data_IF_437881431410
#
_entry.id   IF_437881431410
#
_cell.length_a   1.000
_cell.length_b   1.000
_cell.length_c   1.000
_cell.angle_alpha   90.00
_cell.angle_beta   90.00
_cell.angle_gamma   90.00
#
_symmetry.space_group_name_H-M   'P 1'
#
loop_
_entity.id
_entity.type
_entity.pdbx_description
1 polymer ?
#
# COMPACT_ATOMS: atom_id res chain seq x y z
N UNK A 1 15.22 -4.09 -4.67
CA UNK A 1 14.11 -4.98 -5.61
C UNK A 1 14.10 -3.39 -6.21
N UNK A 2 14.30 -2.71 -7.39
CA UNK A 2 13.94 -2.05 -7.60
C UNK A 2 12.46 -2.50 -8.72
N UNK A 3 11.45 -1.75 -8.65
CA UNK A 3 9.96 -1.87 -8.76
C UNK A 3 10.13 -1.66 -10.68
N UNK A 4 10.00 -2.26 -11.92
CA UNK A 4 10.12 -1.94 -13.52
C UNK A 4 9.50 -1.22 -13.75
N UNK A 5 9.05 0.27 -12.72
CA UNK A 5 7.54 0.85 -12.84
C UNK A 5 8.36 2.32 -11.88
N UNK A 6 9.40 1.91 -11.55
CA UNK A 6 9.90 3.91 -10.56
C UNK A 6 10.01 4.58 -11.63
N UNK A 7 10.72 4.28 -13.07
CA UNK A 7 10.94 5.07 -14.29
C UNK A 7 9.91 6.08 -15.06
N UNK A 8 8.87 5.17 -15.28
CA UNK A 8 8.02 5.25 -16.29
C UNK A 8 7.24 6.49 -16.19
N UNK A 9 6.87 7.59 -17.31
CA UNK A 9 6.01 8.71 -16.77
C UNK A 9 4.72 7.89 -16.87
N UNK A 10 3.82 8.41 -15.77
CA UNK A 10 2.23 8.03 -15.34
C UNK A 10 1.36 7.80 -16.51
N UNK A 11 1.23 7.02 -16.74
CA UNK A 11 0.44 7.07 -18.24
C UNK A 11 -1.28 6.93 -17.72
N UNK A 12 -1.79 8.05 -18.26
CA UNK A 12 -3.03 8.55 -18.24
C UNK A 12 -4.23 7.62 -18.55
N UNK A 13 -5.37 7.81 -17.07
CA UNK A 13 -5.67 6.64 -17.03
C UNK A 13 -6.94 6.23 -18.65
N UNK A 14 -7.09 4.97 -18.69
CA UNK A 14 -8.13 4.88 -20.03
C UNK A 14 -9.16 3.56 -19.85
N UNK A 15 -9.59 4.11 -20.32
CA UNK A 15 -10.73 3.16 -20.27
C UNK A 15 -10.70 1.46 -21.17
N UNK A 16 -10.90 0.85 -20.73
CA UNK A 16 -10.97 -0.81 -21.53
C UNK A 16 -11.30 -0.79 -22.88
N UNK A 17 -12.07 -0.54 -23.48
CA UNK A 17 -12.78 -0.36 -24.49
C UNK A 17 -11.41 0.43 -25.53
N UNK A 18 -11.06 1.53 -25.44
CA UNK A 18 -10.16 2.43 -25.66
C UNK A 18 -8.36 1.80 -25.76
N UNK A 19 -8.75 0.63 -24.64
CA UNK A 19 -7.33 -0.21 -24.94
C UNK A 19 -7.49 -1.40 -25.76
N UNK A 20 -8.56 -2.05 -25.49
CA UNK A 20 -9.04 -3.49 -26.77
C UNK A 20 -9.13 -3.22 -28.09
N UNK A 21 -9.40 -1.57 -28.56
CA UNK A 21 -9.25 -0.92 -29.79
C UNK A 21 -7.68 -0.97 -30.70
N UNK A 22 -7.12 -0.51 -29.70
CA UNK A 22 -5.25 -0.19 -29.96
C UNK A 22 -4.79 -1.53 -30.17
N UNK A 23 -5.19 -2.19 -29.22
CA UNK A 23 -4.94 -3.78 -29.20
C UNK A 23 -5.33 -5.20 -30.06
N UNK A 24 -6.32 -4.50 -30.79
CA UNK A 24 -7.48 -5.56 -31.62
C UNK A 24 -6.51 -6.46 -32.78
N UNK A 25 -5.55 -6.30 -33.27
CA UNK A 25 -4.68 -7.32 -33.99
C UNK A 25 -3.87 -8.41 -33.22
N UNK A 26 -3.32 -7.75 -31.94
CA UNK A 26 -2.84 -8.92 -30.97
C UNK A 26 -3.56 -10.03 -30.62
N UNK A 27 -5.12 -9.12 -30.27
CA UNK A 27 -6.47 -10.04 -29.74
C UNK A 27 -6.96 -10.77 -30.93
N UNK A 28 -6.82 -10.80 -31.79
CA UNK A 28 -7.32 -11.35 -33.21
C UNK A 28 -6.18 -12.86 -33.57
N UNK A 29 -4.41 -12.10 -33.18
CA UNK A 29 -3.84 -13.10 -33.21
C UNK A 29 -3.82 -14.49 -31.81
N UNK A 30 -4.87 -13.72 -30.88
CA UNK A 30 -4.81 -14.44 -29.62
C UNK A 30 -4.43 -13.98 -28.39
N UNK A 31 -4.08 -12.97 -28.69
CA UNK A 31 -3.57 -12.35 -27.11
C UNK A 31 -4.94 -11.95 -26.13
N UNK A 32 -4.82 -12.01 -25.11
CA UNK A 32 -5.78 -11.72 -24.34
C UNK A 32 -5.31 -10.33 -23.29
N UNK A 33 -6.22 -9.64 -22.59
CA UNK A 33 -6.18 -8.71 -21.81
C UNK A 33 -5.99 -9.26 -20.10
N UNK A 34 -5.13 -8.44 -19.61
CA UNK A 34 -5.19 -8.80 -18.13
C UNK A 34 -5.22 -7.50 -17.51
N UNK A 35 -6.03 -7.72 -16.36
CA UNK A 35 -6.52 -6.60 -15.42
C UNK A 35 -5.16 -6.77 -14.22
N UNK A 36 -4.21 -5.74 -14.07
CA UNK A 36 -3.00 -5.74 -13.11
C UNK A 36 -3.63 -4.51 -12.25
N UNK A 37 -4.26 -4.77 -10.63
CA UNK A 37 -4.86 -3.70 -10.07
C UNK A 37 -3.25 -2.79 -9.75
N UNK A 38 -3.64 -1.51 -10.24
CA UNK A 38 -2.73 -0.59 -9.59
C UNK A 38 -2.78 0.07 -8.42
N UNK A 39 -1.72 -0.68 -7.56
CA UNK A 39 -1.39 -0.12 -6.01
C UNK A 39 -0.75 1.01 -5.93
N UNK A 40 -1.37 1.94 -5.74
CA UNK A 40 -0.25 3.84 -5.46
C UNK A 40 0.87 3.22 -4.50
N UNK A 41 2.13 3.50 -4.33
CA UNK A 41 2.60 3.84 -3.74
C UNK A 41 1.84 4.44 -2.91
N UNK A 42 1.46 4.23 -1.05
CA UNK A 42 0.82 4.86 0.23
C UNK A 42 1.96 4.62 0.84
N UNK A 43 3.36 4.21 0.38
CA UNK A 43 4.08 4.07 1.69
C UNK A 43 4.76 5.53 2.46
N UNK A 44 4.07 7.01 1.56
CA UNK A 44 4.26 8.09 2.31
C UNK A 44 3.74 8.37 4.23
N UNK A 45 5.27 8.10 4.24
CA UNK A 45 5.16 8.31 5.96
C UNK A 45 4.74 9.73 6.41
N UNK A 46 3.66 9.84 7.12
CA UNK A 46 2.89 11.04 7.54
C UNK A 46 3.21 11.15 8.95
N UNK A 47 3.61 12.43 9.66
CA UNK A 47 3.40 12.52 11.11
C UNK A 47 1.95 12.66 11.63
N UNK A 48 1.79 12.92 12.42
CA UNK A 48 0.52 12.86 13.43
C UNK A 48 0.98 13.15 14.96
N UNK A 49 -0.37 14.34 14.78
CA UNK A 49 -0.19 14.28 17.05
C UNK A 49 -1.38 13.38 17.61
N UNK A 50 -0.74 12.83 18.56
CA UNK A 50 -1.87 11.87 19.26
C UNK A 50 -2.03 11.88 20.72
N UNK A 51 -3.53 12.28 21.31
CA UNK A 51 -3.60 12.48 22.86
C UNK A 51 -3.24 11.05 23.27
N UNK A 52 -2.73 10.49 24.07
CA UNK A 52 -2.57 9.23 24.63
C UNK A 52 -2.22 9.69 26.65
N UNK A 53 -3.05 8.45 27.06
CA UNK A 53 -2.90 8.58 28.56
C UNK A 53 -1.26 8.21 28.74
N UNK A 54 -0.55 9.05 29.70
CA UNK A 54 0.47 8.86 29.88
C UNK A 54 1.07 7.34 30.55
N UNK A 55 0.70 6.87 31.24
CA UNK A 55 0.84 5.78 31.86
C UNK A 55 0.72 4.57 30.75
N UNK A 56 -0.48 4.76 29.43
CA UNK A 56 -0.55 4.13 28.28
C UNK A 56 0.82 4.14 27.42
N UNK A 57 0.99 5.13 26.97
CA UNK A 57 2.24 5.74 26.86
C UNK A 57 3.56 4.52 26.35
N UNK A 58 3.63 4.70 28.23
CA UNK A 58 4.89 4.32 28.60
C UNK A 58 4.36 2.78 28.84
N UNK A 59 3.60 2.23 29.04
CA UNK A 59 3.69 0.81 28.26
C UNK A 59 4.00 0.51 27.10
N UNK A 60 3.58 1.43 26.38
CA UNK A 60 3.37 1.14 24.71
C UNK A 60 4.81 0.77 24.73
N UNK A 61 5.38 2.06 25.15
CA UNK A 61 7.00 2.15 24.57
C UNK A 61 7.67 0.73 25.26
N UNK A 62 7.55 0.38 26.23
CA UNK A 62 8.14 -1.04 26.60
C UNK A 62 8.09 -2.10 25.91
N UNK A 63 6.25 -2.10 25.48
CA UNK A 63 6.21 -3.21 24.33
C UNK A 63 7.32 -2.95 23.44
N UNK A 64 7.00 -1.91 22.48
CA UNK A 64 7.90 -1.75 21.74
C UNK A 64 9.20 -2.07 21.68
N UNK A 65 9.73 -1.38 22.90
CA UNK A 65 10.98 -1.95 23.18
C UNK A 65 11.49 -3.56 23.11
N UNK A 66 10.53 -4.01 24.06
CA UNK A 66 10.51 -5.65 24.02
C UNK A 66 10.52 -6.30 22.72
N UNK A 67 9.87 -5.38 22.04
CA UNK A 67 9.72 -6.35 20.41
C UNK A 67 10.82 -5.53 19.38
N UNK A 68 12.16 -4.98 20.03
CA UNK A 68 12.79 -4.26 19.06
C UNK A 68 12.62 -3.35 17.97
N UNK A 69 11.33 -2.56 18.34
CA UNK A 69 10.20 -1.90 17.51
C UNK A 69 10.09 -0.32 18.00
N UNK A 70 10.06 0.42 16.80
CA UNK A 70 9.90 1.69 17.07
C UNK A 70 8.57 2.29 17.48
N UNK A 71 8.01 2.84 18.40
CA UNK A 71 6.49 3.69 18.83
C UNK A 71 5.48 3.28 17.72
N UNK A 72 6.04 4.15 16.81
CA UNK A 72 5.40 4.23 15.23
C UNK A 72 4.94 2.63 14.55
N UNK A 73 6.00 2.07 14.68
CA UNK A 73 5.81 0.83 13.81
C UNK A 73 5.15 0.32 15.10
N UNK A 74 5.08 0.03 16.21
CA UNK A 74 4.16 -0.78 17.11
C UNK A 74 3.31 -0.50 16.90
N UNK A 75 2.49 1.11 16.76
CA UNK A 75 1.33 1.62 16.69
C UNK A 75 0.78 1.10 15.15
N UNK A 76 1.07 1.16 14.76
CA UNK A 76 1.27 0.49 12.79
C UNK A 76 1.00 -0.53 12.80
N UNK A 77 1.55 -2.00 13.41
CA UNK A 77 1.42 -3.35 13.89
C UNK A 77 -0.39 -3.41 14.33
N UNK A 78 -0.07 -2.69 15.38
CA UNK A 78 -1.46 -2.65 16.41
C UNK A 78 -2.76 -2.90 15.34
N UNK A 79 -2.60 -0.85 14.67
CA UNK A 79 -3.52 -0.57 13.81
C UNK A 79 -4.21 -1.07 12.64
N UNK A 80 -3.00 -1.95 11.71
CA UNK A 80 -3.06 -2.74 10.82
C UNK A 80 -3.96 -4.83 11.55
N UNK A 81 -3.19 -4.82 12.00
CA UNK A 81 -4.17 -6.36 13.01
C UNK A 81 -5.60 -5.88 12.94
N UNK A 82 -6.06 -4.49 13.96
CA UNK A 82 -7.79 -4.09 14.09
C UNK A 82 -8.15 -4.02 12.91
N UNK A 83 -7.40 -3.19 11.48
CA UNK A 83 -8.15 -3.33 10.04
C UNK A 83 -8.25 -4.04 9.75
N UNK A 84 -7.25 -5.03 9.30
CA UNK A 84 -7.50 -6.16 8.27
C UNK A 84 -7.95 -7.41 8.73
N UNK A 85 -7.86 -7.83 10.26
CA UNK A 85 -8.52 -9.40 10.67
C UNK A 85 -9.37 -8.73 12.27
N UNK A 86 -10.49 -7.33 12.07
CA UNK A 86 -11.66 -7.34 12.92
C UNK A 86 -11.87 -9.26 13.28
N UNK A 87 -11.87 -8.96 14.85
CA UNK A 87 -12.70 -10.23 15.78
C UNK A 87 -14.17 -10.01 15.16
#
# INVERSE_FOLDING_TARGET
MSLFFEDGEPVPPRGIEAVREQVADSIAEGAVLMMIPYVQDRKRVVRVNLSLEKGFLDTLDEAARLRGMTRSAFVQKAATREILDPA
#
